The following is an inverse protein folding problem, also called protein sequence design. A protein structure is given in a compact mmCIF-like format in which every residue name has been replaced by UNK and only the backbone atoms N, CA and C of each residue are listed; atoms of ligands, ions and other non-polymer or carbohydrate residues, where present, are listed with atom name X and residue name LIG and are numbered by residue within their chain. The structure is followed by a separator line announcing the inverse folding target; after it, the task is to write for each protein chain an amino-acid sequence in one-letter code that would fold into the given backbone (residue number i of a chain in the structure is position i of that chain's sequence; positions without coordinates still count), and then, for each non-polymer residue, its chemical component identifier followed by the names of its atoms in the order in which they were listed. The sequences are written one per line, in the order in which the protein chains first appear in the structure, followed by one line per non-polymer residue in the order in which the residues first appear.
data_IF_556445245131
#
_entry.id   IF_556445245131
#
_cell.length_a   1.000
_cell.length_b   1.000
_cell.length_c   1.000
_cell.angle_alpha   90.00
_cell.angle_beta   90.00
_cell.angle_gamma   90.00
#
_symmetry.space_group_name_H-M   'P 1'
#
loop_
_entity.id
_entity.type
_entity.pdbx_description
1 polymer ?
#
# COMPACT_ATOMS: atom_id res chain seq x y z
N UNK A 1 3.19 -14.26 12.80
CA UNK A 1 4.48 -14.38 11.90
C UNK A 1 3.79 -13.36 11.00
N UNK A 2 3.99 -12.57 10.72
CA UNK A 2 3.57 -11.94 9.73
C UNK A 2 4.38 -12.22 8.09
N UNK A 3 3.29 -12.54 7.07
CA UNK A 3 4.26 -13.12 5.63
C UNK A 3 3.94 -11.97 4.45
N UNK A 4 5.28 -11.11 4.28
CA UNK A 4 5.18 -10.60 3.45
C UNK A 4 5.23 -11.26 1.52
N UNK A 5 4.60 -11.08 0.65
CA UNK A 5 4.35 -11.02 -0.24
C UNK A 5 4.99 -10.03 -1.15
N UNK A 6 6.14 -10.13 -2.39
CA UNK A 6 6.66 -9.17 -2.72
C UNK A 6 6.08 -9.30 -4.45
N UNK A 7 5.32 -8.31 -5.06
CA UNK A 7 5.16 -7.91 -6.64
C UNK A 7 6.22 -7.54 -7.42
N UNK A 8 6.80 -8.40 -8.36
CA UNK A 8 8.16 -7.90 -9.10
C UNK A 8 7.19 -7.62 -10.46
N UNK A 9 6.73 -6.18 -11.12
CA UNK A 9 6.85 -6.24 -12.20
C UNK A 9 6.30 -4.81 -12.76
N UNK A 10 5.89 -3.73 -11.91
CA UNK A 10 5.39 -2.58 -12.12
C UNK A 10 6.96 -1.45 -12.02
N UNK A 11 6.97 -0.62 -13.18
CA UNK A 11 7.70 0.91 -12.79
C UNK A 11 7.57 1.56 -12.32
N UNK A 12 7.30 2.07 -10.86
CA UNK A 12 7.45 3.46 -10.99
C UNK A 12 8.34 4.67 -11.46
N UNK A 13 7.85 4.89 -12.24
CA UNK A 13 8.71 6.42 -12.71
C UNK A 13 8.84 7.45 -11.29
N UNK A 14 9.68 7.02 -10.71
CA UNK A 14 10.17 8.48 -9.54
C UNK A 14 10.61 9.70 -10.18
N UNK A 15 9.83 10.11 -10.08
CA UNK A 15 10.01 11.84 -10.17
C UNK A 15 10.28 12.26 -9.02
N UNK A 16 11.38 12.47 -8.04
CA UNK A 16 11.45 12.98 -7.22
C UNK A 16 11.28 14.86 -7.15
N UNK A 17 10.35 15.10 -7.47
CA UNK A 17 10.53 16.54 -7.04
C UNK A 17 10.24 16.29 -5.43
N UNK A 18 11.11 17.02 -4.69
CA UNK A 18 10.75 17.17 -3.04
C UNK A 18 10.07 18.79 -3.06
N UNK A 19 8.95 18.27 -3.55
CA UNK A 19 7.50 19.60 -3.11
C UNK A 19 6.63 18.42 -2.23
N UNK A 20 6.86 19.36 -0.87
CA UNK A 20 6.70 18.50 0.62
C UNK A 20 5.25 19.14 0.42
N UNK A 21 4.09 18.37 -0.88
CA UNK A 21 2.88 18.50 -0.41
C UNK A 21 2.14 17.95 0.43
N UNK A 22 1.70 18.47 1.51
CA UNK A 22 0.61 18.28 2.41
C UNK A 22 -0.11 17.31 2.17
N UNK A 23 0.03 15.68 1.96
CA UNK A 23 -0.93 14.92 1.43
C UNK A 23 -1.85 14.58 2.42
N UNK A 24 -3.18 14.42 2.35
CA UNK A 24 -3.76 13.64 3.15
C UNK A 24 -4.23 12.41 2.94
N UNK A 25 -3.93 11.66 4.18
CA UNK A 25 -3.39 10.61 4.68
C UNK A 25 -5.21 9.89 4.05
N UNK A 26 -5.13 8.56 3.30
CA UNK A 26 -6.31 8.05 2.58
C UNK A 26 -7.31 7.55 4.11
N UNK A 27 -8.29 7.85 4.51
CA UNK A 27 -9.19 7.25 5.42
C UNK A 27 -10.23 7.51 5.22
N UNK A 28 -11.18 5.87 4.33
CA UNK A 28 -10.27 4.97 4.63
C UNK A 28 -9.41 4.68 3.93
N UNK A 29 -8.54 3.14 4.04
CA UNK A 29 -7.22 3.14 3.67
C UNK A 29 -7.71 1.70 3.36
N UNK A 30 -7.01 0.58 2.18
CA UNK A 30 -7.01 -0.59 2.00
C UNK A 30 -6.07 -1.10 1.11
N UNK A 31 -5.99 -2.43 2.10
CA UNK A 31 -4.29 -3.07 1.70
C UNK A 31 -5.34 -4.50 1.25
N UNK A 32 -4.43 -5.09 0.42
CA UNK A 32 -4.48 -6.53 -0.26
C UNK A 32 -3.82 -7.69 0.63
N UNK A 33 -4.67 -8.40 1.69
CA UNK A 33 -4.26 -9.56 2.43
C UNK A 33 -4.67 -11.07 1.77
N UNK A 34 -3.77 -11.53 2.12
CA UNK A 34 -4.11 -13.27 1.94
C UNK A 34 -5.00 -13.64 2.67
N UNK A 35 -6.31 -14.81 1.90
CA UNK A 35 -7.44 -15.24 2.05
C UNK A 35 -6.85 -15.69 3.57
N UNK A 36 -5.74 -16.27 4.27
CA UNK A 36 -5.96 -16.55 5.64
C UNK A 36 -5.94 -15.01 6.80
N UNK A 37 -5.29 -13.82 5.76
CA UNK A 37 -5.75 -12.66 7.25
C UNK A 37 -4.22 -12.53 7.60
N UNK A 38 -3.22 -13.37 7.36
CA UNK A 38 -1.66 -13.29 7.85
C UNK A 38 -0.82 -12.39 7.09
N UNK A 39 -0.82 -12.17 5.73
CA UNK A 39 0.35 -11.45 4.80
C UNK A 39 -0.49 -10.23 3.87
N UNK A 40 0.56 -9.62 3.54
CA UNK A 40 0.07 -8.38 2.80
C UNK A 40 1.18 -8.58 2.09
N UNK A 41 0.48 -7.90 0.74
CA UNK A 41 1.26 -7.44 -0.83
C UNK A 41 1.85 -6.24 -0.18
N UNK A 42 3.57 -6.17 -0.64
CA UNK A 42 4.42 -4.83 -0.60
C UNK A 42 5.12 -5.48 -1.68
N UNK A 43 5.99 -4.17 -2.35
CA UNK A 43 6.89 -3.94 -3.46
C UNK A 43 8.44 -3.36 -2.16
N UNK A 44 9.28 -3.75 -2.55
CA UNK A 44 10.83 -3.40 -2.77
C UNK A 44 10.91 -2.49 -0.97
N UNK A 45 10.06 -3.96 -0.08
CA UNK A 45 9.75 -3.04 1.47
C UNK A 45 9.12 -1.92 1.80
N UNK A 46 8.35 -1.75 0.80
CA UNK A 46 6.66 -0.79 0.65
C UNK A 46 5.55 -1.39 0.77
N UNK A 47 4.70 -1.20 1.74
CA UNK A 47 3.55 -1.79 1.92
C UNK A 47 2.84 -0.96 0.94
N UNK A 48 1.74 -1.93 -0.20
CA UNK A 48 0.68 -1.06 -0.87
C UNK A 48 -0.54 -0.77 -0.31
N UNK A 49 -1.04 0.47 -0.43
CA UNK A 49 -2.07 0.57 0.31
C UNK A 49 -2.73 1.76 -0.88
N UNK A 50 -4.06 1.69 -0.70
CA UNK A 50 -4.95 2.25 -1.87
C UNK A 50 -6.26 2.95 -1.15
N UNK A 51 -6.27 3.83 -1.59
CA UNK A 51 -7.42 5.05 -1.26
C UNK A 51 -9.00 4.77 -1.57
N UNK A 52 -8.60 3.96 -2.72
CA UNK A 52 -10.22 3.07 -2.53
C UNK A 52 -10.49 1.29 -2.87
N UNK A 53 -11.65 0.91 -2.77
CA UNK A 53 -11.71 -0.74 -3.39
C UNK A 53 -11.33 -0.68 -4.36
N UNK A 54 -12.24 -0.12 -4.99
CA UNK A 54 -12.15 0.06 -7.20
C UNK A 54 -10.55 -0.07 -7.49
N UNK A 55 -9.99 0.77 -6.62
CA UNK A 55 -8.52 1.31 -7.32
C UNK A 55 -7.57 -0.70 -7.14
N UNK A 56 -8.23 -1.24 -5.57
CA UNK A 56 -7.35 -2.41 -5.30
C UNK A 56 -7.83 -3.11 -5.79
N UNK A 57 -9.73 -3.18 -6.07
CA UNK A 57 -9.94 -4.69 -7.10
C UNK A 57 -9.19 -4.34 -8.39
N UNK A 58 -9.01 -3.02 -8.77
CA UNK A 58 -8.36 -2.78 -10.41
C UNK A 58 -7.24 -3.55 -10.45
N UNK A 59 -6.31 -3.48 -9.59
CA UNK A 59 -4.90 -3.93 -9.13
C UNK A 59 -4.93 -5.40 -9.18
N UNK A 60 -5.88 -5.96 -8.16
CA UNK A 60 -5.94 -7.36 -7.67
C UNK A 60 -5.83 -7.97 -9.15
N UNK A 61 -6.80 -7.45 -9.76
CA UNK A 61 -7.19 -8.23 -11.62
C UNK A 61 -6.73 -7.77 -12.21
N UNK A 62 -5.84 -7.09 -12.37
CA UNK A 62 -4.64 -6.87 -13.03
C UNK A 62 -3.14 -7.26 -12.69
N UNK A 63 -3.17 -7.37 -12.01
CA UNK A 63 -1.56 -8.36 -11.45
C UNK A 63 -2.01 -9.88 -11.27
N UNK A 64 -2.97 -10.58 -11.43
CA UNK A 64 -3.29 -11.58 -11.62
C UNK A 64 -3.20 -12.29 -10.06
N UNK A 65 -3.19 -11.30 -8.97
CA UNK A 65 -3.49 -11.73 -7.74
C UNK A 65 -4.88 -13.07 -6.72
N UNK A 66 -4.41 -14.30 -7.29
CA UNK A 66 -5.38 -15.31 -7.00
C UNK A 66 -5.34 -15.28 -5.25
N UNK A 67 -6.33 -15.65 -4.61
CA UNK A 67 -6.44 -16.08 -2.95
C UNK A 67 -6.11 -14.38 -2.08
N UNK A 68 -6.40 -13.42 -2.68
CA UNK A 68 -6.07 -12.34 -2.22
C UNK A 68 -7.60 -11.77 -1.19
N UNK A 69 -7.85 -10.85 -0.08
CA UNK A 69 -8.47 -10.27 0.02
C UNK A 69 -9.00 -8.96 0.51
N UNK A 70 -9.37 -7.99 -0.64
CA UNK A 70 -9.39 -6.66 -0.22
C UNK A 70 -9.73 -6.45 1.72
N UNK A 71 -8.87 -5.49 2.15
CA UNK A 71 -9.00 -5.48 3.66
C UNK A 71 -9.23 -4.07 4.04
N UNK A 72 -9.88 -3.68 4.81
CA UNK A 72 -10.51 -2.18 4.94
C UNK A 72 -9.64 -1.73 6.38
N UNK A 73 -9.13 -0.79 6.29
CA UNK A 73 -8.47 -0.27 7.95
C UNK A 73 -9.28 1.61 7.85
N UNK A 74 -8.95 2.08 8.59
CA UNK A 74 -8.31 3.45 9.37
C UNK A 74 -7.05 3.73 9.18
N UNK A 75 -6.28 4.79 8.76
CA UNK A 75 -4.94 5.42 8.61
C UNK A 75 -4.46 4.61 10.13
N UNK A 76 -4.83 5.17 10.86
CA UNK A 76 -4.05 4.84 12.65
C UNK A 76 -3.98 3.44 12.63
N UNK A 77 -4.85 2.22 12.67
CA UNK A 77 -5.50 1.15 12.71
C UNK A 77 -3.69 0.72 11.81
N UNK A 78 -4.10 1.27 10.47
CA UNK A 78 -2.57 0.36 9.79
C UNK A 78 -1.59 0.88 10.05
N UNK A 79 -1.58 2.10 10.30
CA UNK A 79 -0.29 2.18 11.23
C UNK A 79 0.13 1.35 12.26
N UNK A 80 -0.55 1.35 13.30
CA UNK A 80 -0.46 0.36 14.52
C UNK A 80 -0.04 -1.09 14.21
N UNK A 81 -0.94 -1.48 13.32
CA UNK A 81 -0.62 -2.82 12.86
C UNK A 81 0.48 -3.45 12.03
N UNK A 82 1.06 -2.13 10.78
CA UNK A 82 1.61 -2.57 10.15
C UNK A 82 3.18 -1.76 9.78
N UNK A 83 2.83 -0.32 10.56
CA UNK A 83 4.41 0.56 11.15
C UNK A 83 5.51 -0.17 11.78
N UNK A 84 5.69 -1.39 12.21
CA UNK A 84 6.78 -1.88 12.74
C UNK A 84 7.55 -2.86 11.86
N UNK A 85 7.03 -3.20 10.74
CA UNK A 85 7.18 -3.84 10.05
C UNK A 85 7.29 -2.97 8.68
N UNK A 86 7.03 -2.42 8.07
CA UNK A 86 7.54 -0.99 7.10
C UNK A 86 7.96 -0.25 7.29
N UNK A 87 8.80 0.27 6.75
CA UNK A 87 9.17 1.88 6.49
C UNK A 87 8.25 2.69 6.32
N UNK A 88 7.44 2.40 4.90
CA UNK A 88 6.82 3.60 3.93
C UNK A 88 5.65 2.99 3.75
N UNK A 89 4.36 3.09 3.39
CA UNK A 89 3.10 2.93 2.56
C UNK A 89 3.18 3.36 1.22
N UNK A 90 3.58 3.04 -0.15
CA UNK A 90 3.65 3.42 -1.21
C UNK A 90 1.60 3.49 -1.35
N UNK A 91 1.52 4.80 -1.40
CA UNK A 91 -0.14 5.03 -1.81
C UNK A 91 -0.32 5.99 -3.33
N UNK A 92 -1.66 4.72 -3.89
CA UNK A 92 -1.65 5.39 -5.21
C UNK A 92 -3.04 5.93 -5.21
N UNK A 93 -2.95 7.40 -4.89
CA UNK A 93 -3.95 8.16 -4.74
C UNK A 93 -4.80 8.70 -6.04
N UNK A 94 -3.96 8.48 -7.28
CA UNK A 94 -4.83 8.78 -8.62
C UNK A 94 -5.74 7.49 -8.77
N UNK A 95 -4.88 6.48 -8.74
CA UNK A 95 -5.26 5.41 -9.62
C UNK A 95 -4.59 4.95 -10.78
N UNK A 96 -3.85 6.34 -11.26
CA UNK A 96 -3.34 6.11 -12.39
C UNK A 96 -1.96 5.64 -12.12
N UNK A 97 -1.15 5.01 -13.27
CA UNK A 97 0.25 4.13 -13.26
C UNK A 97 0.81 5.48 -13.10
N UNK A 98 1.89 5.45 -12.19
CA UNK A 98 3.23 6.41 -11.65
C UNK A 98 2.68 7.42 -10.98
N UNK A 99 1.71 7.61 -10.57
CA UNK A 99 1.77 8.69 -9.33
C UNK A 99 1.22 7.92 -8.04
N UNK A 100 2.66 7.74 -7.29
CA UNK A 100 2.82 6.84 -6.46
C UNK A 100 3.30 7.88 -5.14
N UNK A 101 2.80 8.02 -4.03
CA UNK A 101 3.46 8.69 -3.06
C UNK A 101 3.86 7.53 -1.66
N UNK A 102 4.98 7.86 -1.61
CA UNK A 102 5.42 7.66 -0.29
C UNK A 102 4.88 7.89 1.16
N UNK A 103 4.48 7.18 2.09
CA UNK A 103 3.56 7.89 3.33
C UNK A 103 4.96 7.48 4.66
N UNK A 104 5.29 7.52 5.41
CA UNK A 104 6.30 6.88 6.53
C UNK A 104 5.46 6.37 7.59
N UNK A 105 5.56 4.95 7.41
CA UNK A 105 4.69 4.23 7.97
C UNK A 105 5.43 3.90 9.50
N UNK A 106 6.78 4.45 9.95
CA UNK A 106 7.32 4.17 11.00
C UNK A 106 6.64 5.76 11.81
N UNK A 107 6.50 5.67 12.90
CA UNK A 107 6.59 6.61 13.79
C UNK A 107 7.62 6.52 14.13
N UNK A 108 8.42 8.15 13.91
CA UNK A 108 10.57 8.02 14.14
C UNK A 108 10.52 7.22 15.41
N UNK A 109 11.40 6.82 15.22
CA UNK A 109 12.24 5.88 16.56
C UNK A 109 12.67 7.70 17.45
#
# INVERSE_FOLDING_TARGET
MMHIILVTGFTVYSFFTQKTIKIEEPNPCWVIRNSNGAGVVARDNFMLVFSSIEKLRYFVTHESLEDFVPQRFTWENLVETFGGYFSEAIINHTGSKGNFICIPLQKNP
#
